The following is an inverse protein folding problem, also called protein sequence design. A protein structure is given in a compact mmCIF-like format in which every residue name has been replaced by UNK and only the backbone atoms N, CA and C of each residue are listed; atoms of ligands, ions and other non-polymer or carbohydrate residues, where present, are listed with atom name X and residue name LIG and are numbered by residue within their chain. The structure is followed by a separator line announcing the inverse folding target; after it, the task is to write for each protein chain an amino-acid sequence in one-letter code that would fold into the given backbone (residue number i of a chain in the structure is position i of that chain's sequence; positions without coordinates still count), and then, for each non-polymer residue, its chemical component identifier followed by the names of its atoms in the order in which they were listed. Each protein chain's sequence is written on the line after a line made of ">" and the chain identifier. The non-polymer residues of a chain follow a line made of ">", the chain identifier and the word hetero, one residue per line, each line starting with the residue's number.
data_IF_709649313808
#
_entry.id   IF_709649313808
#
_cell.length_a   1.000
_cell.length_b   1.000
_cell.length_c   1.000
_cell.angle_alpha   90.00
_cell.angle_beta   90.00
_cell.angle_gamma   90.00
#
_symmetry.space_group_name_H-M   'P 1'
#
loop_
_entity.id
_entity.type
_entity.pdbx_description
1 polymer ?
#
# COMPACT_ATOMS: atom_id res chain seq x y z
N UNK A 1 -27.12 34.73 -14.13
CA UNK A 1 -26.37 34.14 -14.08
C UNK A 1 -25.89 33.32 -13.05
N UNK A 2 -26.15 31.88 -13.46
CA UNK A 2 -25.79 30.40 -12.53
C UNK A 2 -24.22 30.78 -12.29
N UNK A 3 -24.53 29.93 -10.90
CA UNK A 3 -22.85 29.61 -10.52
C UNK A 3 -23.74 28.41 -9.58
N UNK A 4 -23.29 27.02 -10.14
CA UNK A 4 -24.20 26.16 -9.46
C UNK A 4 -22.64 25.87 -8.83
N UNK A 5 -22.67 25.51 -6.92
CA UNK A 5 -21.25 25.71 -6.50
C UNK A 5 -22.12 24.30 -5.57
N UNK A 6 -22.06 23.10 -6.43
CA UNK A 6 -22.14 21.42 -6.09
C UNK A 6 -20.72 20.99 -5.39
N UNK A 7 -20.06 21.77 -5.03
CA UNK A 7 -18.94 21.23 -4.52
C UNK A 7 -18.26 21.35 -3.27
N UNK A 8 -19.20 20.96 -1.87
CA UNK A 8 -18.81 20.69 -0.76
C UNK A 8 -19.10 19.14 -1.01
N UNK A 9 -18.08 18.37 -1.38
CA UNK A 9 -17.23 16.85 -1.29
C UNK A 9 -17.66 16.79 -0.06
N UNK A 10 -18.75 16.03 0.74
CA UNK A 10 -18.62 15.61 1.69
C UNK A 10 -17.05 14.90 2.48
N UNK A 11 -16.19 15.59 2.99
CA UNK A 11 -14.98 15.34 3.94
C UNK A 11 -15.39 14.09 4.65
N UNK A 12 -15.35 12.41 3.94
CA UNK A 12 -15.33 11.43 5.03
C UNK A 12 -14.98 11.19 6.34
N UNK A 13 -15.66 10.79 7.06
CA UNK A 13 -15.33 10.93 8.31
C UNK A 13 -13.95 10.11 8.37
N UNK A 14 -13.02 11.08 9.15
CA UNK A 14 -11.70 10.25 9.65
C UNK A 14 -11.55 8.58 10.31
N UNK A 15 -12.77 8.52 11.03
CA UNK A 15 -13.20 7.28 11.37
C UNK A 15 -13.29 6.14 11.17
N UNK A 16 -13.74 6.43 9.92
CA UNK A 16 -14.37 5.26 8.79
C UNK A 16 -13.02 4.73 8.37
N UNK A 17 -13.60 3.39 8.45
CA UNK A 17 -12.43 2.26 7.72
C UNK A 17 -12.18 2.83 5.93
N UNK A 18 -11.14 1.99 5.63
CA UNK A 18 -10.73 2.67 4.71
C UNK A 18 -11.83 1.96 2.98
N UNK A 19 -12.00 0.86 3.50
CA UNK A 19 -13.27 0.21 2.86
C UNK A 19 -14.50 0.24 3.13
N UNK A 20 -14.92 1.18 3.72
CA UNK A 20 -16.44 1.68 4.38
C UNK A 20 -17.28 1.61 3.21
N UNK A 21 -17.07 2.40 1.87
CA UNK A 21 -18.18 1.91 0.89
C UNK A 21 -18.55 1.15 0.64
N UNK A 22 -17.19 -0.04 0.44
CA UNK A 22 -17.75 -1.33 -0.08
C UNK A 22 -17.90 -2.25 0.91
N UNK A 23 -18.25 -1.85 2.05
CA UNK A 23 -18.22 -2.68 3.49
C UNK A 23 -20.28 -2.30 3.80
N UNK A 24 -20.32 -1.10 3.66
CA UNK A 24 -21.81 -0.89 3.46
C UNK A 24 -22.36 -0.52 2.46
N UNK A 25 -22.22 -0.78 0.59
CA UNK A 25 -22.56 -1.25 -0.05
C UNK A 25 -23.16 -3.13 -0.01
N UNK A 26 -21.76 -3.80 0.71
CA UNK A 26 -21.98 -5.20 1.06
C UNK A 26 -23.72 -5.30 2.52
N UNK A 27 -23.78 -4.55 3.22
CA UNK A 27 -24.62 -4.73 3.80
C UNK A 27 -26.46 -4.07 3.33
N UNK A 28 -25.67 -3.49 2.07
CA UNK A 28 -27.28 -2.92 1.64
C UNK A 28 -27.80 -4.17 0.76
N UNK A 29 -26.76 -4.24 0.02
CA UNK A 29 -27.00 -5.47 -0.75
C UNK A 29 -27.61 -6.92 -0.05
N UNK A 30 -27.17 -6.94 1.13
CA UNK A 30 -27.90 -8.05 1.89
C UNK A 30 -29.21 -8.03 2.66
N UNK A 31 -30.00 -6.32 2.65
CA UNK A 31 -31.00 -5.99 2.86
C UNK A 31 -32.31 -6.56 1.72
N UNK A 32 -32.88 -7.23 2.52
CA UNK A 32 -34.73 -7.54 1.38
C UNK A 32 -34.87 -6.17 0.43
N UNK A 33 -34.98 -5.13 1.28
CA UNK A 33 -35.42 -3.98 0.79
C UNK A 33 -34.04 -2.84 1.12
N UNK A 34 -33.28 -2.57 -0.10
CA UNK A 34 -32.52 -1.65 0.44
C UNK A 34 -33.18 0.04 0.10
N UNK A 35 -32.74 0.38 1.22
CA UNK A 35 -33.25 2.29 1.14
C UNK A 35 -31.64 2.61 0.13
N UNK A 36 -31.70 2.84 -0.92
CA UNK A 36 -30.44 3.00 -1.89
C UNK A 36 -30.09 4.86 -1.81
N UNK A 37 -31.21 5.48 -1.01
CA UNK A 37 -31.36 6.54 -0.43
C UNK A 37 -30.13 7.06 0.41
N UNK A 38 -29.92 5.92 1.23
CA UNK A 38 -29.21 6.32 2.57
C UNK A 38 -27.72 5.70 1.88
N UNK A 39 -27.27 5.45 0.86
CA UNK A 39 -26.10 6.23 0.20
C UNK A 39 -25.91 7.36 -0.44
N UNK A 40 -24.76 8.21 0.22
CA UNK A 40 -24.96 9.58 0.16
C UNK A 40 -23.83 9.27 -1.55
N UNK A 41 -23.41 8.64 -2.06
CA UNK A 41 -22.75 9.00 -3.33
C UNK A 41 -22.99 7.70 -4.03
N UNK A 42 -22.65 8.50 -5.58
CA UNK A 42 -22.94 6.64 -6.59
C UNK A 42 -22.08 5.85 -7.08
N UNK A 43 -20.82 6.08 -6.45
CA UNK A 43 -19.92 4.90 -6.49
C UNK A 43 -19.84 3.70 -5.86
N UNK A 44 -20.83 4.03 -4.41
CA UNK A 44 -21.96 3.04 -3.49
C UNK A 44 -22.91 2.60 -3.92
N UNK A 45 -23.78 3.10 -4.37
CA UNK A 45 -24.88 2.72 -5.16
C UNK A 45 -24.19 1.91 -6.11
N UNK A 46 -23.83 1.41 -7.24
CA UNK A 46 -23.00 1.25 -8.26
C UNK A 46 -22.34 -0.32 -7.97
N UNK A 47 -22.01 -0.17 -6.85
CA UNK A 47 -21.42 -1.01 -6.01
C UNK A 47 -22.44 -2.24 -5.15
N UNK A 48 -23.51 -1.45 -4.72
CA UNK A 48 -24.52 -2.23 -4.47
C UNK A 48 -25.26 -2.63 -5.37
N UNK A 49 -25.66 -2.40 -6.42
CA UNK A 49 -26.19 -2.77 -7.32
C UNK A 49 -25.40 -4.10 -8.30
N UNK A 50 -23.93 -3.74 -8.38
CA UNK A 50 -23.28 -4.76 -8.99
C UNK A 50 -23.32 -6.39 -7.58
N UNK A 51 -23.22 -5.87 -6.15
CA UNK A 51 -22.84 -6.81 -5.75
C UNK A 51 -24.77 -7.92 -5.79
N UNK A 52 -25.63 -7.25 -5.82
CA UNK A 52 -26.98 -7.97 -6.14
C UNK A 52 -26.77 -8.34 -7.34
N UNK A 53 -26.32 -7.94 -8.63
CA UNK A 53 -26.61 -8.98 -9.77
C UNK A 53 -25.50 -9.49 -10.50
N UNK A 54 -24.51 -9.22 -9.47
CA UNK A 54 -23.21 -9.75 -10.26
C UNK A 54 -22.98 -9.91 -11.66
N UNK A 55 -23.01 -8.35 -12.32
CA UNK A 55 -23.47 -8.03 -13.47
C UNK A 55 -22.25 -7.45 -14.29
N UNK A 56 -21.22 -8.32 -14.20
CA UNK A 56 -19.57 -7.83 -14.38
C UNK A 56 -19.58 -7.10 -15.85
N UNK A 57 -20.29 -7.03 -16.54
CA UNK A 57 -20.75 -6.45 -18.27
C UNK A 57 -20.92 -5.03 -18.15
N UNK A 58 -22.51 -4.96 -16.87
CA UNK A 58 -23.02 -3.59 -16.57
C UNK A 58 -21.69 -3.00 -15.19
N UNK A 59 -20.96 -3.52 -14.62
CA UNK A 59 -20.54 -2.84 -14.05
C UNK A 59 -18.48 -3.25 -13.87
N UNK A 60 -17.86 -3.31 -15.14
CA UNK A 60 -16.77 -3.82 -15.40
C UNK A 60 -15.30 -3.31 -14.37
N UNK A 61 -15.30 -2.30 -14.17
CA UNK A 61 -14.63 -1.44 -13.43
C UNK A 61 -14.74 -1.78 -11.79
N UNK A 62 -16.23 -1.84 -11.65
CA UNK A 62 -16.00 -2.26 -10.05
C UNK A 62 -15.61 -4.02 -10.09
N UNK A 63 -16.24 -4.87 -11.09
CA UNK A 63 -15.51 -6.20 -10.83
C UNK A 63 -14.05 -6.40 -10.86
N UNK A 64 -13.17 -5.60 -11.92
CA UNK A 64 -12.06 -5.75 -11.65
C UNK A 64 -11.51 -5.12 -10.32
N UNK A 65 -12.07 -4.12 -9.93
CA UNK A 65 -11.37 -3.47 -8.56
C UNK A 65 -11.79 -4.50 -7.44
N UNK A 66 -12.96 -4.97 -7.60
CA UNK A 66 -13.03 -6.20 -6.67
C UNK A 66 -12.33 -7.39 -6.77
N UNK A 67 -11.68 -7.53 -8.07
CA UNK A 67 -10.99 -8.79 -8.26
C UNK A 67 -9.61 -8.79 -7.30
N UNK A 68 -8.71 -7.59 -7.79
CA UNK A 68 -7.91 -6.97 -6.95
C UNK A 68 -8.02 -6.75 -5.55
N UNK A 69 -9.36 -6.62 -4.71
CA UNK A 69 -9.34 -6.50 -3.62
C UNK A 69 -9.28 -8.12 -3.10
N UNK A 70 -9.74 -8.91 -3.56
CA UNK A 70 -10.12 -9.89 -2.91
C UNK A 70 -8.90 -10.75 -3.27
N UNK A 71 -8.18 -10.81 -4.40
CA UNK A 71 -7.02 -11.86 -4.42
C UNK A 71 -6.08 -11.72 -3.67
N UNK A 72 -5.95 -10.35 -2.88
CA UNK A 72 -5.25 -9.77 -1.87
C UNK A 72 -3.82 -10.12 -2.18
N UNK A 73 -3.05 -10.09 -3.07
CA UNK A 73 -1.78 -10.80 -3.60
C UNK A 73 -1.28 -9.28 -4.10
N UNK A 74 -0.06 -9.74 -4.70
CA UNK A 74 1.05 -8.53 -5.73
C UNK A 74 0.28 -6.91 -5.73
N UNK A 75 -0.56 -7.04 -6.82
CA UNK A 75 -1.25 -6.18 -7.75
C UNK A 75 -1.44 -4.90 -6.43
N UNK A 76 -2.71 -6.17 -5.39
CA UNK A 76 -2.96 -5.24 -4.36
C UNK A 76 -2.12 -4.36 -3.67
N UNK A 77 -1.33 -5.09 -3.27
CA UNK A 77 0.22 -4.70 -2.14
C UNK A 77 0.49 -3.22 -2.72
N UNK A 78 0.72 -3.38 -4.03
CA UNK A 78 1.92 -2.41 -5.13
C UNK A 78 0.72 -0.89 -5.07
N UNK A 79 -0.39 -1.18 -5.64
CA UNK A 79 -1.68 -0.15 -5.56
C UNK A 79 -1.46 0.38 -4.13
N UNK A 80 -1.88 -0.19 -3.41
CA UNK A 80 -2.08 0.33 -1.85
C UNK A 80 -0.98 1.30 -1.20
N UNK A 81 -0.17 0.89 -1.71
CA UNK A 81 1.00 1.62 -1.74
C UNK A 81 2.03 2.60 -2.21
N UNK A 82 1.71 2.37 -3.38
CA UNK A 82 1.81 3.69 -4.39
C UNK A 82 0.35 5.05 -3.61
N UNK A 83 -0.34 4.30 -3.69
CA UNK A 83 -1.64 5.00 -3.15
C UNK A 83 -1.26 6.03 -1.74
N UNK A 84 -0.56 5.38 -0.97
CA UNK A 84 0.25 5.85 0.70
C UNK A 84 0.95 6.98 0.19
N UNK A 85 1.98 6.46 -0.39
CA UNK A 85 3.41 7.52 -1.25
C UNK A 85 2.98 8.93 -1.81
N UNK A 86 1.55 8.74 -2.13
CA UNK A 86 1.17 10.25 -2.76
C UNK A 86 0.87 10.36 -4.09
N UNK A 87 0.93 9.44 -5.12
CA UNK A 87 1.23 9.36 -6.38
C UNK A 87 -0.09 9.46 -7.16
N UNK A 88 -0.16 10.13 -8.40
CA UNK A 88 -1.73 10.65 -9.01
C UNK A 88 -1.86 8.98 -9.46
N UNK A 89 -3.32 9.41 -9.56
CA UNK A 89 -4.31 8.11 -10.54
C UNK A 89 -3.24 7.25 -11.44
N UNK A 90 -3.31 8.10 -12.19
CA UNK A 90 -2.04 7.79 -13.73
C UNK A 90 -0.97 7.14 -13.19
N UNK A 91 -0.13 8.53 -12.15
CA UNK A 91 1.40 7.43 -12.01
C UNK A 91 0.41 6.20 -11.12
N UNK A 92 -0.24 5.94 -10.37
CA UNK A 92 -0.67 4.64 -9.57
C UNK A 92 -0.64 3.49 -11.07
N UNK A 93 -1.49 4.09 -12.59
CA UNK A 93 -1.72 3.02 -13.59
C UNK A 93 -0.22 2.75 -14.24
N UNK A 94 0.10 3.91 -14.35
CA UNK A 94 1.57 3.44 -14.95
C UNK A 94 2.35 2.46 -14.03
N UNK A 95 2.67 2.78 -13.18
CA UNK A 95 3.45 1.52 -12.29
C UNK A 95 2.67 0.27 -11.90
N UNK A 96 1.62 0.14 -11.75
CA UNK A 96 0.70 -1.15 -11.45
C UNK A 96 0.78 -1.74 -12.53
N UNK A 97 0.43 -1.05 -14.04
CA UNK A 97 0.14 -1.55 -15.23
C UNK A 97 -1.66 -2.00 -15.00
N UNK A 98 -2.16 -1.08 -14.20
CA UNK A 98 -3.45 -1.67 -13.86
C UNK A 98 -4.24 0.00 -14.92
N UNK A 99 -5.75 -0.08 -15.50
CA UNK A 99 -6.03 1.21 -15.85
C UNK A 99 -6.10 1.99 -15.08
N UNK A 100 -6.19 3.63 -15.20
CA UNK A 100 -6.39 4.71 -14.29
C UNK A 100 -8.21 4.53 -13.66
N UNK A 101 -9.07 4.39 -14.57
CA UNK A 101 -10.58 3.95 -13.92
C UNK A 101 -10.81 3.14 -12.86
N UNK A 102 -10.21 1.68 -13.18
CA UNK A 102 -10.60 0.61 -12.07
C UNK A 102 -9.19 1.06 -10.76
N UNK A 103 -7.88 1.98 -10.85
CA UNK A 103 -7.99 2.40 -10.01
C UNK A 103 -8.54 3.58 -9.14
N UNK A 104 -9.16 4.64 -9.73
CA UNK A 104 -9.91 5.23 -9.10
C UNK A 104 -11.28 4.67 -8.31
N UNK A 105 -12.11 3.35 -8.93
CA UNK A 105 -12.81 2.96 -8.28
C UNK A 105 -12.13 1.97 -7.20
N UNK A 106 -11.21 1.55 -7.24
CA UNK A 106 -10.63 0.71 -6.07
C UNK A 106 -10.31 1.58 -5.09
N UNK A 107 -9.78 2.56 -5.15
CA UNK A 107 -9.31 3.94 -4.25
C UNK A 107 -10.69 4.52 -3.25
N UNK A 108 -11.87 4.63 -3.98
CA UNK A 108 -12.80 5.20 -3.85
C UNK A 108 -13.72 4.19 -2.90
N UNK A 109 -13.53 2.36 -3.39
CA UNK A 109 -14.40 1.94 -2.85
C UNK A 109 -13.78 0.94 -1.50
N UNK A 110 -12.33 0.44 -1.32
CA UNK A 110 -11.41 -0.48 -0.88
C UNK A 110 -10.57 0.22 -0.37
N UNK A 111 -10.11 1.17 -0.45
CA UNK A 111 -9.01 1.69 -0.17
C UNK A 111 -9.15 3.46 -0.02
N UNK A 112 -9.81 4.36 0.40
CA UNK A 112 -10.06 5.88 0.73
C UNK A 112 -9.45 6.28 1.49
N UNK A 113 -8.36 6.53 1.12
CA UNK A 113 -7.16 6.93 2.44
C UNK A 113 -6.87 8.43 2.43
N UNK A 114 -7.04 9.12 0.92
CA UNK A 114 -6.80 10.04 0.77
C UNK A 114 -7.76 11.57 0.45
N UNK A 115 -9.19 10.76 0.90
CA UNK A 115 -10.36 11.53 0.50
C UNK A 115 -10.33 12.14 2.45
N UNK A 116 -9.65 11.82 3.18
CA UNK A 116 -9.75 12.02 4.70
C UNK A 116 -8.36 12.35 5.08
N UNK A 117 -8.68 13.42 6.37
CA UNK A 117 -7.60 13.88 7.14
C UNK A 117 -7.42 12.63 8.47
N UNK A 118 -7.35 11.86 8.08
CA UNK A 118 -6.67 10.85 8.86
C UNK A 118 -5.50 11.13 9.62
N UNK A 119 -5.63 10.88 10.95
CA UNK A 119 -4.42 10.94 11.90
C UNK A 119 -3.13 10.21 11.65
N UNK A 120 -2.02 10.32 11.73
CA UNK A 120 -1.04 9.37 10.81
C UNK A 120 -0.77 7.87 11.60
N UNK A 121 -1.24 8.09 12.76
CA UNK A 121 -1.37 6.72 13.87
C UNK A 121 -2.43 6.10 13.37
N UNK A 122 -3.39 6.35 12.83
CA UNK A 122 -4.88 5.76 12.47
C UNK A 122 -4.49 5.33 11.46
N UNK A 123 -3.78 6.43 10.20
CA UNK A 123 -3.89 5.50 9.30
C UNK A 123 -2.43 4.15 9.02
N UNK A 124 -1.73 4.37 9.63
CA UNK A 124 -0.95 3.16 10.05
C UNK A 124 -1.27 2.26 10.77
N UNK A 125 -2.62 2.34 11.40
CA UNK A 125 -3.03 1.21 12.12
C UNK A 125 -4.15 0.77 11.07
N UNK A 126 -4.53 1.43 10.00
CA UNK A 126 -5.61 0.83 9.15
C UNK A 126 -4.78 0.40 7.83
N UNK A 127 -3.64 0.39 7.29
CA UNK A 127 -2.63 -0.21 6.49
C UNK A 127 -1.52 -0.89 6.80
N UNK A 128 -1.14 -0.70 7.85
CA UNK A 128 0.16 -1.62 8.01
C UNK A 128 -0.49 -2.45 9.23
N UNK A 129 -1.38 -2.22 10.17
CA UNK A 129 -1.91 -3.11 11.59
C UNK A 129 -0.61 -3.18 12.73
N UNK A 130 -1.11 -3.94 13.23
CA UNK A 130 -0.30 -4.07 15.05
C UNK A 130 1.44 -4.52 14.38
N UNK A 131 1.60 -3.71 13.40
CA UNK A 131 3.29 -4.46 13.12
C UNK A 131 4.68 -3.68 14.63
N UNK A 132 3.98 -3.29 14.94
CA UNK A 132 5.37 -2.70 15.52
C UNK A 132 6.01 -2.80 16.81
N UNK A 133 4.95 -4.18 17.31
CA UNK A 133 5.35 -4.97 18.71
C UNK A 133 5.58 -6.09 18.88
N UNK A 134 4.66 -6.69 17.53
CA UNK A 134 4.92 -8.49 17.49
C UNK A 134 5.31 -8.83 15.85
N UNK A 135 5.87 -7.80 15.17
CA UNK A 135 6.28 -7.94 13.69
C UNK A 135 5.24 -8.04 12.74
N UNK A 136 5.88 -8.28 11.69
CA UNK A 136 4.72 -8.16 10.51
C UNK A 136 3.99 -9.82 10.82
N UNK A 137 2.52 -9.43 11.10
CA UNK A 137 1.69 -10.87 11.76
C UNK A 137 1.69 -11.98 10.53
N UNK A 138 1.87 -12.08 9.01
CA UNK A 138 1.28 -12.53 8.45
C UNK A 138 2.59 -12.70 7.29
N UNK A 139 4.09 -11.70 7.32
CA UNK A 139 5.38 -11.40 7.04
C UNK A 139 5.22 -10.96 5.07
N UNK A 140 3.55 -10.01 5.52
CA UNK A 140 3.32 -9.36 4.11
C UNK A 140 4.11 -8.73 3.52
N UNK A 141 4.32 -8.64 2.30
CA UNK A 141 4.79 -7.74 1.61
C UNK A 141 4.27 -6.42 1.61
N UNK A 142 2.46 -6.29 1.54
CA UNK A 142 1.66 -5.58 1.75
C UNK A 142 2.22 -4.53 2.94
N UNK A 143 1.93 -4.99 3.94
CA UNK A 143 2.36 -4.30 5.20
C UNK A 143 3.66 -3.78 5.49
N UNK A 144 4.50 -4.29 4.74
CA UNK A 144 5.89 -3.44 4.57
C UNK A 144 6.00 -2.02 3.87
N UNK A 145 5.25 -2.66 2.69
CA UNK A 145 5.07 -1.81 1.34
C UNK A 145 4.05 -0.38 1.94
N UNK A 146 3.26 -0.69 2.83
CA UNK A 146 2.51 0.50 3.39
C UNK A 146 3.38 1.02 4.53
N UNK A 147 4.01 0.51 5.15
CA UNK A 147 5.11 0.91 6.38
C UNK A 147 5.79 1.71 5.49
N UNK A 148 6.76 1.44 4.41
CA UNK A 148 7.31 1.98 3.79
C UNK A 148 7.09 3.43 2.88
N UNK A 149 5.97 3.38 2.33
CA UNK A 149 5.13 4.61 0.97
C UNK A 149 4.96 5.74 2.88
N UNK A 150 4.47 5.01 3.76
CA UNK A 150 4.53 6.10 5.05
C UNK A 150 5.66 7.15 5.68
N UNK A 151 6.72 6.24 5.34
CA UNK A 151 7.95 6.19 6.42
C UNK A 151 8.88 6.87 5.64
N UNK A 152 9.24 6.47 3.98
CA UNK A 152 10.15 7.11 3.35
C UNK A 152 9.88 7.70 2.48
N UNK A 153 10.99 8.55 2.09
CA UNK A 153 10.34 9.22 0.08
C UNK A 153 9.88 8.35 -0.31
N UNK A 154 9.49 8.64 -1.85
CA UNK A 154 9.35 7.86 -2.77
C UNK A 154 10.59 7.42 -3.47
N UNK A 155 11.42 7.61 -3.44
CA UNK A 155 12.55 7.33 -4.11
C UNK A 155 13.25 5.95 -3.01
N UNK A 156 13.54 5.72 -2.36
CA UNK A 156 13.23 5.10 -1.20
C UNK A 156 12.58 3.98 -1.72
N UNK A 157 11.28 4.01 -1.43
CA UNK A 157 10.44 3.29 -2.30
C UNK A 157 9.83 2.14 -3.35
N UNK A 158 10.40 3.47 -4.50
CA UNK A 158 10.87 2.77 -5.94
C UNK A 158 11.83 1.93 -5.69
N UNK A 159 12.77 1.95 -4.85
CA UNK A 159 14.41 1.12 -4.87
C UNK A 159 13.74 -0.40 -4.16
N UNK A 160 12.83 -0.33 -3.28
CA UNK A 160 12.08 -1.45 -2.54
C UNK A 160 11.53 -2.33 -3.80
N UNK A 161 10.80 -1.52 -4.10
CA UNK A 161 9.64 -2.50 -5.01
C UNK A 161 10.43 -2.77 -6.15
N UNK A 162 11.03 -2.43 -6.87
CA UNK A 162 11.09 -2.84 -8.56
C UNK A 162 12.21 -3.61 -8.26
N UNK A 163 13.38 -4.03 -7.91
CA UNK A 163 13.82 -5.46 -7.73
C UNK A 163 13.22 -6.73 -7.38
N UNK A 164 12.34 -6.50 -6.18
CA UNK A 164 11.02 -7.31 -6.20
C UNK A 164 10.27 -7.63 -7.39
N UNK A 165 9.56 -6.82 -8.02
CA UNK A 165 8.66 -6.82 -9.34
C UNK A 165 9.45 -8.18 -10.17
N UNK A 166 10.75 -7.47 -10.84
CA UNK A 166 11.75 -8.37 -11.82
C UNK A 166 11.69 -9.63 -10.85
N UNK A 167 12.00 -9.61 -9.44
CA UNK A 167 12.66 -11.31 -9.03
C UNK A 167 10.69 -12.04 -8.73
N UNK A 168 9.66 -11.88 -8.24
CA UNK A 168 8.58 -12.08 -8.45
C UNK A 168 7.71 -12.59 -10.34
N UNK A 169 8.08 -12.01 -10.96
CA UNK A 169 7.77 -12.46 -12.45
C UNK A 169 8.76 -13.37 -13.11
N UNK A 170 9.99 -13.95 -12.09
CA UNK A 170 10.92 -15.43 -12.39
C UNK A 170 9.90 -15.95 -11.30
N UNK A 171 8.77 -16.13 -10.13
CA UNK A 171 8.80 -17.38 -9.51
C UNK A 171 7.09 -17.39 -10.00
N UNK A 172 7.03 -18.68 -9.79
CA UNK A 172 5.61 -19.70 -10.18
C UNK A 172 4.81 -19.55 -8.98
N UNK A 173 4.83 -18.74 -7.80
CA UNK A 173 4.47 -18.45 -6.44
C UNK A 173 3.87 -16.70 -6.54
N UNK A 174 2.30 -17.17 -6.77
CA UNK A 174 1.52 -15.80 -6.59
C UNK A 174 1.36 -14.64 -5.62
N UNK A 175 1.95 -15.38 -4.59
CA UNK A 175 2.14 -14.26 -3.12
C UNK A 175 3.83 -14.01 -2.94
N UNK A 176 3.56 -12.76 -2.49
CA UNK A 176 4.89 -12.25 -2.26
C UNK A 176 5.29 -12.63 -1.16
N UNK A 177 6.28 -13.13 -0.81
CA UNK A 177 6.74 -12.85 0.74
C UNK A 177 8.15 -12.16 0.98
N UNK A 178 7.64 -11.50 2.45
CA UNK A 178 9.34 -11.00 2.53
C UNK A 178 10.46 -11.76 2.83
N UNK A 179 10.71 -13.02 2.89
CA UNK A 179 11.86 -14.02 2.76
C UNK A 179 12.52 -13.42 0.92
N UNK A 180 12.06 -12.92 -0.01
CA UNK A 180 11.98 -12.42 -1.38
C UNK A 180 14.04 -12.09 -1.22
N UNK A 181 13.74 -11.07 -0.57
CA UNK A 181 14.48 -9.92 0.07
C UNK A 181 15.51 -10.44 0.24
N UNK A 182 15.60 -11.49 1.22
CA UNK A 182 17.02 -12.18 2.49
C UNK A 182 17.05 -13.15 1.34
N UNK A 183 17.18 -13.16 0.36
CA UNK A 183 17.77 -14.63 -0.76
C UNK A 183 19.06 -13.73 -1.30
N UNK A 184 20.30 -14.81 -1.25
CA UNK A 184 21.60 -14.36 -1.11
C UNK A 184 22.09 -13.82 -2.68
N UNK A 185 21.05 -14.08 -3.65
CA UNK A 185 21.25 -13.61 -5.01
C UNK A 185 20.09 -12.47 -5.00
N UNK A 186 20.05 -11.88 -4.21
CA UNK A 186 18.41 -10.90 -4.07
C UNK A 186 19.22 -9.74 -4.99
N UNK A 187 18.77 -8.52 -5.55
CA UNK A 187 19.11 -7.63 -6.74
C UNK A 187 18.73 -6.12 -5.35
N UNK A 188 18.19 -6.61 -4.20
CA UNK A 188 17.95 -5.93 -3.11
C UNK A 188 19.02 -5.05 -2.66
N UNK A 189 19.35 -4.07 -2.67
CA UNK A 189 20.18 -3.63 -1.55
C UNK A 189 20.78 -4.02 -0.40
N UNK A 190 21.34 -4.15 0.26
CA UNK A 190 21.94 -5.40 1.79
C UNK A 190 21.41 -4.32 2.85
N UNK A 191 20.82 -2.75 3.05
CA UNK A 191 20.62 -2.22 3.82
C UNK A 191 18.78 -2.29 4.08
N UNK A 192 18.41 -2.14 2.73
CA UNK A 192 16.95 -3.02 2.87
C UNK A 192 16.32 -4.61 3.15
N UNK A 193 17.45 -5.31 2.93
CA UNK A 193 17.52 -6.86 3.43
C UNK A 193 17.64 -6.74 5.19
N UNK A 194 18.53 -5.79 5.43
CA UNK A 194 18.94 -5.60 7.06
C UNK A 194 17.41 -5.07 7.54
N UNK A 195 17.17 -3.98 7.00
CA UNK A 195 15.74 -3.33 7.42
C UNK A 195 14.53 -4.43 7.66
N UNK A 196 14.53 -5.21 6.63
CA UNK A 196 13.75 -6.04 6.57
C UNK A 196 13.52 -7.47 7.61
N UNK A 197 15.03 -7.90 7.52
CA UNK A 197 15.44 -9.22 8.54
C UNK A 197 15.00 -8.28 10.02
N UNK A 198 14.86 -7.40 10.27
CA UNK A 198 14.32 -6.83 11.34
C UNK A 198 13.19 -6.70 11.95
N UNK A 199 12.20 -6.43 10.76
CA UNK A 199 11.08 -6.13 10.95
C UNK A 199 10.42 -7.60 10.57
N UNK A 200 10.99 -8.48 10.26
CA UNK A 200 10.47 -9.86 10.17
C UNK A 200 10.71 -10.96 11.34
N UNK A 201 12.50 -10.52 12.23
CA UNK A 201 12.67 -11.56 13.24
C UNK A 201 11.32 -11.35 13.84
N UNK A 202 11.17 -12.44 14.88
CA UNK A 202 10.21 -12.37 15.99
C UNK A 202 11.63 -11.25 17.42
N UNK A 203 10.85 -11.09 18.08
CA UNK A 203 11.11 -10.55 19.21
C UNK A 203 12.01 -11.46 20.15
N UNK A 204 13.34 -11.02 19.69
CA UNK A 204 14.69 -11.81 19.83
C UNK A 204 15.33 -11.15 20.91
N UNK A 205 14.90 -11.24 22.64
CA UNK A 205 15.70 -10.50 23.60
C UNK A 205 16.55 -9.31 23.68
N UNK A 206 16.21 -8.43 23.84
CA UNK A 206 17.32 -7.22 23.70
C UNK A 206 18.48 -7.16 24.24
N UNK A 207 18.89 -8.24 24.89
CA UNK A 207 20.25 -8.27 25.55
C UNK A 207 21.23 -8.58 24.16
N UNK A 208 21.10 -8.85 23.15
CA UNK A 208 21.86 -9.57 21.90
C UNK A 208 22.55 -8.03 21.55
N UNK A 209 23.82 -8.29 21.36
CA UNK A 209 25.22 -6.96 20.71
C UNK A 209 24.70 -6.41 19.42
N UNK A 210 23.65 -7.25 19.03
CA UNK A 210 23.79 -6.59 17.52
C UNK A 210 22.63 -5.81 17.93
N UNK A 211 21.28 -5.67 18.67
CA UNK A 211 20.21 -4.86 18.71
C UNK A 211 20.67 -3.42 18.87
N UNK A 212 22.05 -3.50 19.78
CA UNK A 212 22.06 -2.01 20.63
C UNK A 212 22.89 -1.71 19.11
N UNK A 213 23.77 -1.88 18.62
CA UNK A 213 24.21 -1.62 17.69
C UNK A 213 23.68 -0.89 16.05
N UNK A 214 22.23 -2.19 16.13
CA UNK A 214 21.51 -1.73 14.92
C UNK A 214 20.76 -0.57 15.92
N UNK A 215 20.52 -0.28 16.53
CA UNK A 215 19.07 0.96 17.53
C UNK A 215 20.19 2.29 17.37
N UNK A 216 21.90 2.31 17.43
CA UNK A 216 22.54 2.89 17.37
C UNK A 216 22.85 3.50 15.23
N UNK A 217 22.72 2.39 14.69
CA UNK A 217 22.78 3.04 12.88
C UNK A 217 21.45 3.51 12.55
N UNK A 218 20.08 2.92 13.30
CA UNK A 218 18.62 3.18 12.67
C UNK A 218 18.86 5.06 13.10
N UNK A 219 19.77 5.20 14.42
CA UNK A 219 19.39 6.78 14.86
C UNK A 219 20.25 7.30 14.02
N UNK A 220 21.46 6.90 13.88
CA UNK A 220 22.14 7.44 12.89
C UNK A 220 21.70 8.22 11.67
N UNK A 221 20.42 7.02 10.97
CA UNK A 221 20.15 6.98 9.72
C UNK A 221 18.74 8.44 9.81
N UNK A 222 18.63 8.36 10.84
CA UNK A 222 17.53 9.20 10.93
C UNK A 222 17.72 10.48 10.85
N UNK A 223 18.83 10.99 11.41
CA UNK A 223 19.49 11.89 11.91
C UNK A 223 20.51 12.77 10.46
N UNK A 224 20.33 11.43 9.34
CA UNK A 224 21.31 11.96 7.75
C UNK A 224 20.07 13.04 6.98
N UNK A 225 20.84 14.14 6.75
CA UNK A 225 19.86 14.74 5.77
C UNK A 225 19.77 14.33 4.66
N UNK A 226 18.73 14.36 3.78
CA UNK A 226 18.20 13.87 2.44
C UNK A 226 18.56 14.25 1.41
N UNK A 227 19.63 14.73 1.28
CA UNK A 227 20.84 15.14 0.74
C UNK A 227 21.74 14.72 -0.17
N UNK A 228 22.67 14.05 1.16
CA UNK A 228 23.96 13.45 1.15
C UNK A 228 23.75 11.64 1.32
N UNK A 229 22.49 11.06 0.95
CA UNK A 229 22.01 9.98 0.58
C UNK A 229 22.72 9.61 -1.49
N UNK A 230 22.29 10.38 -2.26
CA UNK A 230 21.83 10.04 -3.76
C UNK A 230 23.93 10.64 -3.70
N UNK A 231 24.66 11.23 -3.07
CA UNK A 231 25.92 11.21 -3.12
C UNK A 231 26.94 9.79 -2.57
N UNK A 232 26.53 9.12 -1.84
CA UNK A 232 27.17 7.89 -1.47
C UNK A 232 26.39 6.68 -2.50
N UNK A 233 25.64 6.48 -3.02
CA UNK A 233 25.33 6.21 -4.11
C UNK A 233 25.89 6.58 -5.84
N UNK A 234 26.61 7.47 -5.98
CA UNK A 234 27.30 7.82 -7.13
C UNK A 234 28.80 7.45 -7.37
N UNK A 235 29.49 7.53 -5.82
CA UNK A 235 30.51 6.96 -5.79
C UNK A 235 31.13 5.11 -5.42
N UNK A 236 30.01 4.81 -5.20
CA UNK A 236 30.35 3.17 -4.80
C UNK A 236 29.77 2.51 -6.04
N UNK A 237 29.28 2.80 -7.14
CA UNK A 237 28.85 1.89 -8.38
C UNK A 237 30.11 1.99 -9.07
N UNK A 238 30.96 2.84 -9.04
CA UNK A 238 31.80 3.27 -10.19
C UNK A 238 32.84 2.38 -9.62
N UNK A 239 32.68 1.76 -8.16
CA UNK A 239 33.92 1.16 -7.41
C UNK A 239 33.88 -0.42 -7.98
N UNK A 240 32.57 -1.20 -8.11
CA UNK A 240 32.15 -2.39 -8.53
C UNK A 240 32.59 -2.71 -9.59
N UNK A 241 32.20 -2.10 -10.83
CA UNK A 241 32.57 -2.09 -12.53
C UNK A 241 33.88 -2.50 -12.45
N UNK A 242 34.88 -2.39 -11.60
CA UNK A 242 36.57 -2.28 -11.98
C UNK A 242 36.96 -3.81 -11.31
N UNK A 243 36.21 -4.61 -10.66
CA UNK A 243 36.69 -5.72 -10.05
C UNK A 243 36.52 -7.17 -10.69
#
# INVERSE_FOLDING_TARGET
>A
MLHNNNDELHKLSPHKLPCYRWNFAVRLSEAPEPDMNIADDQITKDATAYLKSKDKEKFPDIYEAYKIYRDDGYERAHIEACILAGLTVDQVADWSCVYPRIIRVYEALFFSVRERDIPFDRLLQYTVGDCLITGFKNHQVRQFWAWLALHTPFEFFEHAIYPMEAELSETDDDSPALSLYLRPDSSVPIYFQTMIAECVAPFINPQIEWIRAFAHYYQQFRELPTSKELRYLDHNVDREVKR
#
